data_IF_058761549937
#
_entry.id   IF_058761549937
#
_cell.length_a   1.000
_cell.length_b   1.000
_cell.length_c   1.000
_cell.angle_alpha   90.00
_cell.angle_beta   90.00
_cell.angle_gamma   90.00
#
_symmetry.space_group_name_H-M   'P 1'
#
loop_
_entity.id
_entity.type
_entity.pdbx_description
1 polymer ?
#
# COMPACT_ATOMS: atom_id res chain seq x y z
N UNK A 1 -33.64 -33.67 -5.85
CA UNK A 1 -32.78 -34.61 -5.15
C UNK A 1 -31.35 -33.76 -4.26
N UNK A 2 -31.66 -34.71 -3.49
CA UNK A 2 -30.52 -33.72 -2.39
C UNK A 2 -29.39 -33.14 -2.59
N UNK A 3 -28.44 -33.21 -3.84
CA UNK A 3 -27.70 -32.86 -4.27
C UNK A 3 -27.76 -31.48 -5.20
N UNK A 4 -28.91 -31.16 -5.48
CA UNK A 4 -29.04 -29.70 -6.21
C UNK A 4 -29.28 -28.87 -5.45
N UNK A 5 -30.04 -29.14 -4.01
CA UNK A 5 -30.58 -28.20 -2.68
C UNK A 5 -29.21 -27.96 -2.03
N UNK A 6 -28.38 -28.55 -2.05
CA UNK A 6 -26.73 -27.92 -1.48
C UNK A 6 -25.90 -27.26 -2.68
N UNK A 7 -26.09 -27.43 -3.82
CA UNK A 7 -25.27 -26.48 -4.72
C UNK A 7 -25.88 -25.35 -4.85
N UNK A 8 -27.40 -25.49 -4.24
CA UNK A 8 -28.26 -23.69 -4.76
C UNK A 8 -28.13 -23.55 -3.30
N UNK A 9 -27.86 -23.89 -1.62
CA UNK A 9 -27.80 -23.28 -0.86
C UNK A 9 -25.84 -22.85 -0.52
N UNK A 10 -25.15 -23.14 -1.43
CA UNK A 10 -23.48 -23.08 -1.03
C UNK A 10 -23.87 -21.66 -1.99
N UNK A 11 -24.43 -21.94 -3.50
CA UNK A 11 -23.82 -20.47 -4.15
C UNK A 11 -24.69 -19.45 -3.54
N UNK A 12 -25.92 -19.59 -2.64
CA UNK A 12 -26.81 -18.42 -1.89
C UNK A 12 -25.55 -18.34 -1.18
N UNK A 13 -25.32 -18.89 -0.46
CA UNK A 13 -24.12 -18.76 1.09
C UNK A 13 -23.02 -17.89 0.31
N UNK A 14 -22.23 -18.38 -0.52
CA UNK A 14 -21.12 -17.66 -1.53
C UNK A 14 -21.75 -16.41 -1.95
N UNK A 15 -22.43 -16.33 -2.85
CA UNK A 15 -23.19 -14.90 -2.80
C UNK A 15 -23.42 -13.36 -1.69
N UNK A 16 -23.75 -14.20 -1.00
CA UNK A 16 -23.82 -14.03 0.66
C UNK A 16 -22.07 -13.15 1.38
N UNK A 17 -21.87 -14.14 0.78
CA UNK A 17 -20.18 -13.95 1.49
C UNK A 17 -19.38 -12.84 0.81
N UNK A 18 -19.69 -12.77 -1.15
CA UNK A 18 -19.24 -12.11 -1.80
C UNK A 18 -19.92 -10.30 -1.42
N UNK A 19 -21.05 -10.04 -1.06
CA UNK A 19 -22.22 -8.95 -0.53
C UNK A 19 -21.59 -8.14 0.68
N UNK A 20 -20.91 -9.36 1.21
CA UNK A 20 -20.70 -8.49 2.70
C UNK A 20 -19.53 -7.62 2.81
N UNK A 21 -19.69 -6.53 3.57
CA UNK A 21 -18.92 -4.91 3.55
C UNK A 21 -17.67 -5.09 3.71
N UNK A 22 -17.36 -6.06 4.13
CA UNK A 22 -15.92 -6.38 4.33
C UNK A 22 -15.30 -6.96 3.09
N UNK A 23 -15.90 -7.79 2.88
CA UNK A 23 -14.60 -8.28 1.33
C UNK A 23 -15.24 -7.49 -0.12
N UNK A 24 -16.24 -6.47 -0.18
CA UNK A 24 -16.39 -5.13 -0.87
C UNK A 24 -15.30 -4.10 -0.61
N UNK A 25 -15.56 -3.47 0.73
CA UNK A 25 -14.58 -2.78 0.78
C UNK A 25 -12.96 -3.06 0.92
N UNK A 26 -12.61 -3.94 0.85
CA UNK A 26 -11.62 -4.77 0.20
C UNK A 26 -11.25 -4.90 -0.61
N UNK A 27 -12.36 -5.18 -1.34
CA UNK A 27 -11.84 -4.92 -2.76
C UNK A 27 -11.74 -3.22 -3.58
N UNK A 28 -12.27 -2.95 -3.05
CA UNK A 28 -12.02 -0.88 -3.44
C UNK A 28 -10.72 -0.97 -2.97
N UNK A 29 -10.23 -1.17 -1.63
CA UNK A 29 -8.78 -0.50 -1.56
C UNK A 29 -7.73 -1.00 -2.58
N UNK A 30 -7.75 -2.48 -2.54
CA UNK A 30 -7.55 -3.18 -3.10
C UNK A 30 -7.53 -2.28 -5.01
N UNK A 31 -8.06 -2.34 -5.12
CA UNK A 31 -8.62 -1.80 -6.60
C UNK A 31 -7.36 0.09 -6.52
N UNK A 32 -7.98 0.68 -5.76
CA UNK A 32 -7.28 2.00 -5.22
C UNK A 32 -5.57 1.62 -5.12
N UNK A 33 -5.09 0.83 -4.17
CA UNK A 33 -3.75 0.64 -4.15
C UNK A 33 -3.16 0.00 -5.75
N UNK A 34 -3.77 -1.22 -6.16
CA UNK A 34 -3.45 -1.62 -7.53
C UNK A 34 -3.31 -0.35 -8.67
N UNK A 35 -4.18 0.00 -8.93
CA UNK A 35 -4.47 0.81 -10.08
C UNK A 35 -3.01 2.23 -9.55
N UNK A 36 -2.97 2.86 -8.94
CA UNK A 36 -2.02 3.66 -8.03
C UNK A 36 -0.43 2.86 -8.81
N UNK A 37 -0.19 1.55 -8.10
CA UNK A 37 1.12 1.56 -8.51
C UNK A 37 0.97 0.99 -9.50
N UNK A 38 0.03 0.72 -10.77
CA UNK A 38 0.13 -0.12 -11.83
C UNK A 38 0.87 0.99 -12.62
N UNK A 39 -0.61 2.78 -12.37
CA UNK A 39 -0.01 4.13 -13.14
C UNK A 39 1.25 4.44 -13.02
N UNK A 40 2.21 4.37 -12.07
CA UNK A 40 3.18 4.42 -11.59
C UNK A 40 4.35 3.31 -12.08
N UNK A 41 4.09 2.25 -12.22
CA UNK A 41 4.86 1.14 -13.23
C UNK A 41 4.53 1.56 -14.62
N UNK A 42 3.82 1.80 -15.26
CA UNK A 42 4.03 2.50 -16.52
C UNK A 42 4.63 3.63 -17.07
N UNK A 43 4.62 4.45 -15.78
CA UNK A 43 5.39 5.55 -15.58
C UNK A 43 6.94 5.31 -15.89
N UNK A 44 6.78 4.67 -14.85
CA UNK A 44 8.40 4.32 -14.70
C UNK A 44 9.19 3.20 -15.84
N UNK A 45 8.29 3.07 -16.55
CA UNK A 45 8.81 2.00 -17.82
C UNK A 45 9.13 2.81 -19.31
N UNK A 46 9.03 4.37 -18.82
CA UNK A 46 8.85 5.23 -20.12
C UNK A 46 10.34 5.23 -20.63
N UNK A 47 10.84 5.38 -21.71
CA UNK A 47 11.76 5.41 -22.00
C UNK A 47 12.80 6.28 -22.12
N UNK A 48 12.55 7.11 -21.77
CA UNK A 48 12.91 8.40 -21.67
C UNK A 48 12.87 9.36 -20.02
N UNK A 49 12.89 7.97 -19.28
CA UNK A 49 13.12 8.53 -17.58
C UNK A 49 14.05 8.41 -17.25
N UNK A 50 14.62 9.40 -16.73
CA UNK A 50 16.12 9.55 -15.76
C UNK A 50 15.76 9.53 -13.94
N UNK A 51 16.62 9.17 -13.14
CA UNK A 51 16.98 8.25 -12.19
C UNK A 51 16.08 9.34 -11.38
N UNK A 52 15.84 10.97 -11.07
CA UNK A 52 15.40 11.95 -10.31
C UNK A 52 14.30 11.70 -10.53
N UNK A 53 13.66 11.63 -11.83
CA UNK A 53 12.04 12.06 -12.43
C UNK A 53 11.33 10.49 -11.38
N UNK A 54 12.10 9.29 -12.00
CA UNK A 54 11.66 8.15 -11.26
C UNK A 54 11.71 8.22 -10.28
N UNK A 55 12.07 8.93 -8.74
CA UNK A 55 12.07 9.17 -7.44
C UNK A 55 10.94 9.82 -7.67
N UNK A 56 10.56 11.04 -7.95
CA UNK A 56 9.45 12.28 -7.70
C UNK A 56 8.40 11.22 -7.90
N UNK A 57 8.23 10.04 -9.21
CA UNK A 57 6.95 9.66 -9.16
C UNK A 57 6.25 8.58 -8.28
N UNK A 58 7.95 7.93 -7.64
CA UNK A 58 7.66 7.23 -6.72
C UNK A 58 7.47 7.73 -5.17
N UNK A 59 7.77 9.01 -5.51
CA UNK A 59 7.28 9.48 -4.16
C UNK A 59 6.20 10.45 -4.23
N UNK A 60 5.44 10.68 -5.48
CA UNK A 60 3.88 11.11 -5.53
C UNK A 60 3.23 10.03 -5.39
N UNK A 61 3.32 8.44 -5.49
CA UNK A 61 2.42 7.53 -5.15
C UNK A 61 2.60 7.47 -3.82
N UNK A 62 3.70 7.64 -3.34
CA UNK A 62 4.03 7.27 -1.60
C UNK A 62 2.48 8.21 -0.96
N UNK A 63 3.09 9.65 -1.34
CA UNK A 63 1.86 10.85 -0.95
C UNK A 63 0.23 10.33 -1.17
N UNK A 64 0.13 9.84 -2.30
CA UNK A 64 -1.02 9.21 -2.79
C UNK A 64 -1.71 7.88 -1.56
N UNK A 65 -1.15 6.67 -1.47
CA UNK A 65 -1.20 6.22 -0.53
C UNK A 65 -1.27 6.74 0.87
N UNK A 66 -0.52 7.43 1.52
CA UNK A 66 -0.20 8.40 2.62
C UNK A 66 -1.74 8.98 3.00
N UNK A 67 -2.75 9.54 1.96
CA UNK A 67 -3.40 10.04 1.58
C UNK A 67 -4.74 8.99 1.48
N UNK A 68 -4.75 7.88 0.92
CA UNK A 68 -5.57 6.99 1.35
C UNK A 68 -6.00 6.37 2.78
N UNK A 69 -4.51 6.60 3.49
CA UNK A 69 -4.61 5.92 5.10
C UNK A 69 -5.13 7.17 6.02
N UNK A 70 -5.60 8.16 5.32
CA UNK A 70 -5.90 9.32 6.10
C UNK A 70 -7.43 8.80 6.82
N UNK A 71 -8.04 9.39 7.68
CA UNK A 71 -9.29 9.46 8.18
C UNK A 71 -10.23 9.69 7.15
N UNK A 72 -10.01 10.44 5.78
CA UNK A 72 -11.04 10.92 4.68
C UNK A 72 -10.73 9.75 4.02
N UNK A 73 -9.48 9.64 3.47
CA UNK A 73 -9.52 8.05 2.61
C UNK A 73 -10.07 7.27 3.16
N UNK A 74 -10.53 6.80 4.31
CA UNK A 74 -11.11 5.48 4.60
C UNK A 74 -12.94 6.20 4.48
N UNK A 75 -13.06 7.10 4.87
CA UNK A 75 -14.92 7.28 4.50
C UNK A 75 -14.91 7.70 3.23
N UNK A 76 -13.88 8.04 2.47
CA UNK A 76 -14.04 8.01 0.94
C UNK A 76 -14.34 6.38 0.25
N UNK A 77 -13.72 5.60 0.92
CA UNK A 77 -13.81 3.91 0.09
C UNK A 77 -14.95 3.56 1.08
N UNK A 78 -15.74 4.41 1.50
CA UNK A 78 -17.58 4.07 1.88
C UNK A 78 -18.34 4.60 1.52
N UNK A 79 -17.61 6.00 1.10
CA UNK A 79 -18.70 6.57 -0.26
C UNK A 79 -18.94 5.95 -1.27
N UNK A 80 -17.54 5.33 -1.89
CA UNK A 80 -17.80 4.13 -2.83
C UNK A 80 -17.86 2.95 -3.06
N UNK A 81 -18.03 2.59 -1.75
CA UNK A 81 -18.93 1.01 -1.49
C UNK A 81 -20.23 1.67 -1.54
N UNK A 82 -21.01 2.60 -0.73
CA UNK A 82 -22.49 3.07 -0.88
C UNK A 82 -22.91 2.64 -1.82
N UNK A 83 -22.09 3.69 -3.15
CA UNK A 83 -22.75 3.31 -4.51
C UNK A 83 -22.56 2.62 -5.29
N UNK A 84 -21.33 1.68 -4.82
CA UNK A 84 -21.68 0.20 -5.43
C UNK A 84 -22.10 -0.86 -5.33
N UNK A 85 -22.55 -0.59 -3.80
CA UNK A 85 -23.61 -1.29 -3.20
C UNK A 85 -25.52 -1.00 -3.59
N UNK A 86 -25.63 0.25 -4.02
CA UNK A 86 -26.19 0.64 -4.50
C UNK A 86 -26.68 0.32 -6.18
N UNK A 87 -25.88 0.18 -7.03
CA UNK A 87 -25.57 0.07 -8.29
C UNK A 87 -25.88 -1.53 -8.05
N UNK A 88 -25.51 -2.13 -7.78
CA UNK A 88 -25.55 -3.92 -7.14
C UNK A 88 -26.28 -4.70 -6.82
N UNK A 89 -27.10 -3.53 -6.01
CA UNK A 89 -28.71 -4.25 -4.74
C UNK A 89 -28.68 -4.82 -4.09
N UNK A 90 -27.24 -4.23 -3.53
CA UNK A 90 -27.09 -5.35 -2.35
C UNK A 90 -27.85 -4.61 -0.80
N UNK A 91 -27.94 -5.54 0.06
CA UNK A 91 -28.64 -5.19 1.39
C UNK A 91 -27.19 -4.81 1.70
N UNK A 92 -27.14 -3.25 2.27
CA UNK A 92 -25.87 -2.40 2.69
C UNK A 92 -26.45 -2.41 4.74
N UNK A 93 -25.68 -3.85 4.71
CA UNK A 93 -26.42 -3.85 6.62
C UNK A 93 -24.83 -4.98 6.72
N UNK A 94 -24.28 -3.61 7.98
CA UNK A 94 -23.25 -4.07 8.42
C UNK A 94 -23.82 -5.44 9.46
N UNK A 95 -23.94 -6.15 8.81
CA UNK A 95 -24.08 -7.65 9.77
C UNK A 95 -23.24 -7.52 11.10
N UNK A 96 -23.35 -7.17 12.36
CA UNK A 96 -22.55 -7.27 13.28
C UNK A 96 -21.90 -8.49 13.50
N UNK A 97 -20.62 -9.53 12.71
CA UNK A 97 -20.32 -10.82 13.04
C UNK A 97 -20.02 -10.21 14.83
N UNK A 98 -20.34 -11.92 15.22
CA UNK A 98 -20.39 -11.95 16.88
C UNK A 98 -18.60 -12.07 16.71
N UNK A 99 -18.48 -11.06 17.41
CA UNK A 99 -16.91 -10.83 18.02
C UNK A 99 -16.76 -11.97 19.32
N UNK A 100 -16.07 -13.03 18.66
CA UNK A 100 -15.79 -13.51 20.16
C UNK A 100 -14.51 -12.97 20.75
N UNK A 101 -14.89 -12.17 21.80
CA UNK A 101 -14.08 -11.62 22.79
C UNK A 101 -12.77 -12.52 23.59
N UNK A 102 -11.72 -12.78 23.26
CA UNK A 102 -10.79 -13.47 23.96
C UNK A 102 -10.23 -12.38 25.37
N UNK A 103 -10.63 -12.25 25.98
CA UNK A 103 -10.00 -11.49 26.81
C UNK A 103 -8.83 -12.07 27.50
N UNK A 104 -7.63 -11.77 27.67
CA UNK A 104 -5.99 -12.25 27.92
C UNK A 104 -6.43 -11.79 29.72
N UNK A 105 -6.32 -13.08 30.44
CA UNK A 105 -6.51 -13.35 31.76
C UNK A 105 -5.35 -12.79 32.19
N UNK A 106 -5.88 -11.43 33.41
CA UNK A 106 -4.93 -9.87 33.84
C UNK A 106 -4.21 -11.13 34.74
N UNK A 107 -2.87 -11.26 34.65
CA UNK A 107 -2.26 -12.11 36.06
C UNK A 107 -1.63 -10.88 37.02
N UNK A 108 -1.48 -9.69 36.57
CA UNK A 108 -1.56 -8.50 37.57
C UNK A 108 -2.25 -7.40 37.60
N UNK A 109 -2.52 -7.02 39.09
CA UNK A 109 -3.30 -5.66 38.88
C UNK A 109 -2.94 -4.53 38.57
N UNK A 110 -1.71 -3.99 38.25
CA UNK A 110 -0.81 -2.97 37.58
C UNK A 110 -0.96 -3.23 36.00
N UNK A 111 -1.26 -4.07 35.39
CA UNK A 111 -1.48 -4.51 33.96
C UNK A 111 -2.58 -3.73 33.98
N UNK A 112 -2.51 -2.67 32.42
CA UNK A 112 -3.55 -2.06 31.83
C UNK A 112 -4.32 -2.86 31.00
N UNK A 113 -5.57 -2.67 31.63
CA UNK A 113 -6.61 -3.33 30.31
C UNK A 113 -6.66 -3.25 28.68
N UNK A 114 -6.30 -4.14 28.15
CA UNK A 114 -6.40 -3.97 26.66
C UNK A 114 -7.62 -4.05 26.33
N UNK A 115 -8.44 -3.10 25.86
CA UNK A 115 -9.86 -2.75 25.22
C UNK A 115 -9.80 -3.40 24.34
N UNK A 116 -10.60 -4.27 23.56
CA UNK A 116 -10.88 -4.43 22.29
C UNK A 116 -11.72 -3.46 21.44
N UNK A 117 -11.54 -2.73 20.42
CA UNK A 117 -12.11 -2.51 20.01
C UNK A 117 -13.19 -3.00 19.96
N UNK A 118 -14.84 -2.30 20.25
CA UNK A 118 -16.05 -2.72 20.02
C UNK A 118 -16.70 -2.53 19.17
N UNK A 119 -16.37 -1.42 18.44
CA UNK A 119 -16.78 -1.07 17.38
C UNK A 119 -16.01 -1.86 15.97
N UNK A 120 -17.31 -2.59 15.05
CA UNK A 120 -16.81 -3.73 13.91
C UNK A 120 -16.09 -2.82 12.94
N UNK A 121 -16.77 -1.30 13.05
CA UNK A 121 -16.31 -0.50 11.39
C UNK A 121 -14.73 -0.20 12.08
N UNK A 122 -14.43 0.25 13.39
CA UNK A 122 -13.39 0.81 13.92
C UNK A 122 -12.14 -0.08 13.99
N UNK A 123 -12.90 -1.91 13.84
CA UNK A 123 -11.55 -2.33 14.25
C UNK A 123 -11.60 -2.99 12.51
N UNK A 124 -12.54 -3.50 11.24
CA UNK A 124 -12.07 -3.31 10.03
C UNK A 124 -10.85 -2.07 10.00
N UNK A 125 -11.49 -1.08 10.38
CA UNK A 125 -10.61 0.23 9.62
C UNK A 125 -8.65 0.00 10.07
N UNK A 126 -8.47 -0.21 11.88
CA UNK A 126 -7.37 -0.31 12.25
C UNK A 126 -6.42 -1.52 11.97
N UNK A 127 -7.60 -2.68 11.71
CA UNK A 127 -6.63 -3.96 11.96
C UNK A 127 -6.53 -4.75 10.33
N UNK A 128 -7.35 -3.76 9.55
CA UNK A 128 -6.72 -4.44 7.72
C UNK A 128 -6.83 -3.41 7.34
N UNK A 129 -7.72 -2.19 7.03
CA UNK A 129 -7.75 -1.09 6.36
C UNK A 129 -5.99 -0.42 6.48
N UNK A 130 -6.19 0.32 7.41
CA UNK A 130 -4.88 0.95 7.92
C UNK A 130 -3.35 -0.39 7.94
N UNK A 131 -3.67 -0.78 8.04
CA UNK A 131 -2.43 -2.54 8.15
C UNK A 131 -2.22 -2.41 6.68
N UNK A 132 -2.99 -2.72 5.90
CA UNK A 132 -2.79 -2.83 4.12
C UNK A 132 -2.08 -1.94 3.51
N UNK A 133 -2.82 -0.71 4.22
CA UNK A 133 -1.64 0.69 3.34
C UNK A 133 -0.50 0.70 4.18
N UNK A 134 -0.58 0.33 5.21
CA UNK A 134 0.97 0.69 6.02
C UNK A 134 2.08 -0.03 5.06
N UNK A 135 2.11 -1.64 4.59
CA UNK A 135 2.42 -2.71 4.05
C UNK A 135 2.63 -1.65 2.58
N UNK A 136 1.67 -1.13 1.90
CA UNK A 136 2.25 -0.88 0.76
C UNK A 136 2.62 0.01 0.35
N UNK A 137 2.97 1.31 1.43
CA UNK A 137 3.87 2.44 2.12
C UNK A 137 4.60 2.06 2.21
N UNK A 138 5.23 1.19 3.08
CA UNK A 138 6.43 0.88 3.37
C UNK A 138 7.65 0.28 2.03
N UNK A 139 6.45 -0.90 1.69
CA UNK A 139 6.81 -1.28 0.30
C UNK A 139 7.46 -0.27 -0.96
N UNK A 140 6.80 0.89 -0.87
CA UNK A 140 6.96 2.05 -1.89
C UNK A 140 8.24 2.68 -1.60
N UNK A 141 8.35 3.06 -0.28
CA UNK A 141 9.33 4.16 0.73
C UNK A 141 10.84 2.95 0.37
N UNK A 142 10.70 1.83 0.30
CA UNK A 142 11.97 1.18 0.37
C UNK A 142 12.16 1.31 -1.17
N UNK A 143 11.43 1.60 -2.18
CA UNK A 143 11.80 0.75 -3.73
C UNK A 143 12.60 2.97 -3.70
N UNK A 144 11.97 3.88 -3.14
CA UNK A 144 12.46 5.69 -3.11
C UNK A 144 13.23 5.46 -2.32
N UNK A 145 13.99 4.47 -1.56
CA UNK A 145 15.23 5.19 -0.83
C UNK A 145 16.36 4.26 -1.48
N UNK A 146 15.73 2.23 -2.16
CA UNK A 146 17.03 1.82 -2.92
C UNK A 146 17.14 2.79 -4.57
N UNK A 147 16.24 3.86 -5.03
CA UNK A 147 16.25 4.90 -5.68
C UNK A 147 17.23 5.53 -5.56
N UNK A 148 16.75 6.82 -4.44
CA UNK A 148 18.04 7.48 -4.26
C UNK A 148 19.47 6.83 -3.59
N UNK A 149 19.58 5.67 -3.29
CA UNK A 149 21.01 5.15 -3.45
C UNK A 149 21.50 5.14 -4.59
N UNK A 150 20.82 4.77 -5.84
CA UNK A 150 21.50 4.99 -7.03
C UNK A 150 21.59 5.99 -7.55
N UNK A 151 20.58 7.50 -7.36
CA UNK A 151 21.00 8.61 -7.62
C UNK A 151 22.09 9.15 -7.24
N UNK A 152 22.20 8.83 -5.95
CA UNK A 152 23.70 9.10 -5.40
C UNK A 152 24.98 8.37 -5.72
N UNK A 153 24.98 7.47 -6.85
CA UNK A 153 25.86 6.79 -7.36
C UNK A 153 26.06 7.64 -9.11
N UNK A 154 25.11 7.11 -9.75
CA UNK A 154 24.91 7.19 -11.05
C UNK A 154 24.41 8.75 -11.39
N UNK A 155 23.74 9.32 -10.31
CA UNK A 155 22.83 10.77 -10.74
C UNK A 155 23.34 11.87 -11.30
N UNK A 156 25.24 12.06 -11.37
CA UNK A 156 25.61 13.14 -11.48
C UNK A 156 26.04 12.47 -13.38
N UNK A 157 25.52 11.51 -13.88
CA UNK A 157 26.16 11.19 -15.40
C UNK A 157 24.97 12.06 -15.90
N UNK A 158 23.26 12.29 -15.40
CA UNK A 158 22.52 12.51 -16.38
C UNK A 158 22.29 14.34 -15.75
N UNK A 159 23.05 14.63 -14.85
CA UNK A 159 23.37 16.30 -14.55
C UNK A 159 24.28 17.21 -15.50
N UNK A 160 24.41 16.75 -16.53
CA UNK A 160 25.87 17.56 -17.20
C UNK A 160 25.49 19.20 -17.25
N UNK A 161 25.39 19.90 -17.17
CA UNK A 161 25.16 21.20 -16.82
C UNK A 161 25.82 21.32 -15.79
N UNK A 162 25.02 20.80 -14.06
CA UNK A 162 25.75 20.57 -13.05
C UNK A 162 26.96 20.50 -12.84
N UNK A 163 27.70 18.90 -13.67
CA UNK A 163 29.07 18.68 -13.62
C UNK A 163 29.95 19.73 -14.26
N UNK A 164 29.63 20.59 -15.10
CA UNK A 164 30.44 21.67 -15.75
C UNK A 164 30.81 22.63 -15.28
N UNK A 165 29.65 23.54 -13.90
CA UNK A 165 30.14 23.85 -12.68
C UNK A 165 30.69 23.31 -11.54
N UNK A 166 31.18 21.91 -11.42
CA UNK A 166 32.15 21.41 -10.66
C UNK A 166 33.57 21.07 -10.80
N UNK A 167 34.37 21.75 -9.79
CA UNK A 167 35.76 21.40 -9.81
C UNK A 167 36.22 19.87 -10.43
N UNK A 168 37.41 20.05 -11.23
CA UNK A 168 37.84 18.76 -11.32
C UNK A 168 37.88 17.47 -9.94
N UNK A 169 38.45 18.29 -8.75
CA UNK A 169 38.34 17.73 -7.87
C UNK A 169 37.06 16.84 -7.53
N UNK A 170 35.91 17.66 -7.33
CA UNK A 170 34.26 17.14 -7.19
C UNK A 170 34.33 15.83 -8.09
N UNK A 171 34.38 15.89 -9.49
CA UNK A 171 34.22 15.17 -10.12
C UNK A 171 34.94 13.80 -10.29
N UNK A 172 36.41 13.71 -9.77
CA UNK A 172 36.86 12.86 -9.29
C UNK A 172 36.75 12.43 -8.27
N UNK A 173 35.72 12.87 -6.94
CA UNK A 173 35.23 12.35 -5.93
C UNK A 173 34.32 11.16 -6.34
N UNK A 174 33.48 12.04 -7.22
CA UNK A 174 32.21 11.12 -7.69
C UNK A 174 32.37 9.88 -8.80
N UNK A 175 33.63 9.87 -9.77
CA UNK A 175 33.99 8.78 -10.13
C UNK A 175 34.88 7.33 -8.85
N UNK A 176 35.44 7.81 -7.57
CA UNK A 176 35.90 7.15 -6.84
C UNK A 176 34.99 6.15 -6.02
N UNK A 177 33.57 6.94 -6.35
CA UNK A 177 32.55 6.78 -5.70
C UNK A 177 31.83 5.86 -6.30
N UNK A 178 31.88 5.99 -7.99
CA UNK A 178 31.12 4.91 -8.86
C UNK A 178 31.82 3.64 -9.08
N UNK A 179 33.01 3.88 -8.50
CA UNK A 179 34.00 2.94 -8.82
C UNK A 179 34.43 1.50 -7.82
N UNK A 180 33.99 2.34 -6.59
CA UNK A 180 33.60 1.38 -5.13
C UNK A 180 32.46 0.89 -5.22
N UNK A 181 30.99 1.53 -5.80
CA UNK A 181 30.22 1.04 -6.22
C UNK A 181 30.21 -0.35 -6.83
N UNK A 182 30.99 -0.46 -8.28
CA UNK A 182 30.68 -0.91 -9.64
C UNK A 182 32.13 -2.40 -8.92
N UNK A 183 33.03 -1.81 -8.05
CA UNK A 183 33.92 -3.01 -7.49
C UNK A 183 33.64 -3.93 -6.81
N UNK A 184 32.51 -3.70 -6.09
CA UNK A 184 31.94 -4.90 -5.49
C UNK A 184 31.31 -6.33 -5.94
N UNK A 185 31.47 -6.05 -7.18
CA UNK A 185 31.66 -7.85 -7.50
C UNK A 185 32.84 -9.10 -7.62
N UNK A 186 33.79 -8.15 -7.53
CA UNK A 186 35.03 -8.58 -7.95
C UNK A 186 35.59 -9.84 -7.28
N UNK A 187 34.93 -9.92 -5.91
CA UNK A 187 35.67 -10.64 -5.08
C UNK A 187 34.50 -12.19 -5.07
N UNK A 188 35.46 -13.25 -5.54
CA UNK A 188 34.89 -14.60 -5.29
C UNK A 188 34.04 -15.25 -4.39
#
# INVERSE_FOLDING_TARGET
GSSGNTTRSDAEALANALSKFKFVTSLILWYNILFEINFTSKQLQEKNLNIHSAIQRLQQTKNILEEFRSDEGFERTLVDFLELAEEIEFLTKFEPEPVCIWQKKQQFSYEGRDTPIQNPKQRFKVNFYFTVLDTAIHLVDERVQQMQQLESVFGFLYDIHSLQKKTAKQIREFCIKLESALTHGNSK
#
